data_IF_751041657442
#
_entry.id   IF_751041657442
#
_cell.length_a   1.000
_cell.length_b   1.000
_cell.length_c   1.000
_cell.angle_alpha   90.00
_cell.angle_beta   90.00
_cell.angle_gamma   90.00
#
_symmetry.space_group_name_H-M   'P 1'
#
loop_
_entity.id
_entity.type
_entity.pdbx_description
1 polymer ?
#
# COMPACT_ATOMS: atom_id res chain seq x y z
N UNK A 1 -22.71 25.42 9.42
CA UNK A 1 -22.57 24.44 9.15
C UNK A 1 -22.80 23.77 7.29
N UNK A 2 -23.86 25.08 6.85
CA UNK A 2 -23.26 24.77 5.54
C UNK A 2 -22.77 24.87 4.35
N UNK A 3 -21.29 25.92 4.86
CA UNK A 3 -19.77 25.89 4.70
C UNK A 3 -19.09 24.11 4.46
N UNK A 4 -19.42 23.79 5.35
CA UNK A 4 -18.44 22.07 4.90
C UNK A 4 -18.99 21.47 4.18
N UNK A 5 -20.39 21.29 3.63
CA UNK A 5 -21.33 20.52 2.50
C UNK A 5 -20.61 21.16 1.67
N UNK A 6 -20.91 22.63 0.93
CA UNK A 6 -20.33 23.06 -0.48
C UNK A 6 -18.77 22.93 -0.85
N UNK A 7 -18.06 22.81 0.46
CA UNK A 7 -16.31 22.94 -0.17
C UNK A 7 -16.38 21.00 -0.41
N UNK A 8 -17.11 19.93 0.27
CA UNK A 8 -16.96 18.87 0.12
C UNK A 8 -17.52 17.98 -1.46
N UNK A 9 -18.37 19.15 -1.82
CA UNK A 9 -18.86 19.16 -3.55
C UNK A 9 -17.93 19.66 -4.28
N UNK A 10 -16.95 20.77 -3.83
CA UNK A 10 -15.95 21.80 -4.67
C UNK A 10 -14.63 20.67 -4.84
N UNK A 11 -14.33 20.16 -3.50
CA UNK A 11 -12.99 19.32 -3.78
C UNK A 11 -13.69 18.18 -4.65
N UNK A 12 -14.63 17.80 -4.26
CA UNK A 12 -15.58 16.26 -5.34
C UNK A 12 -15.24 16.67 -6.83
N UNK A 13 -15.19 17.53 -7.36
CA UNK A 13 -15.41 17.86 -8.13
C UNK A 13 -14.23 18.83 -9.04
N UNK A 14 -13.14 18.66 -8.03
CA UNK A 14 -11.66 19.02 -8.57
C UNK A 14 -11.27 17.91 -8.65
N UNK A 15 -11.07 16.60 -7.70
CA UNK A 15 -10.70 15.68 -8.07
C UNK A 15 -11.53 15.19 -9.59
N UNK A 16 -12.90 15.04 -9.75
CA UNK A 16 -13.15 14.35 -11.04
C UNK A 16 -13.06 15.10 -12.13
N UNK A 17 -12.47 15.99 -11.99
CA UNK A 17 -11.35 16.90 -13.44
C UNK A 17 -10.14 16.24 -13.68
N UNK A 18 -9.73 15.87 -12.46
CA UNK A 18 -8.19 15.18 -12.50
C UNK A 18 -8.11 13.73 -13.12
N UNK A 19 -9.26 12.93 -13.11
CA UNK A 19 -9.34 11.51 -12.85
C UNK A 19 -9.29 11.34 -15.23
N UNK A 20 -9.27 12.17 -15.68
CA UNK A 20 -8.87 11.81 -17.03
C UNK A 20 -7.55 11.52 -17.09
N UNK A 21 -6.20 12.91 -16.87
CA UNK A 21 -5.04 12.89 -16.57
C UNK A 21 -4.52 11.37 -15.74
N UNK A 22 -5.21 10.87 -14.95
CA UNK A 22 -4.47 9.57 -14.33
C UNK A 22 -4.74 8.43 -14.95
N UNK A 23 -6.00 8.09 -15.68
CA UNK A 23 -6.59 7.30 -16.44
C UNK A 23 -5.72 7.03 -17.61
N UNK A 24 -5.13 8.27 -18.28
CA UNK A 24 -4.24 8.51 -19.20
C UNK A 24 -3.03 8.66 -18.64
N UNK A 25 -1.96 8.68 -18.06
CA UNK A 25 -0.97 9.11 -18.03
C UNK A 25 0.44 9.12 -18.60
N UNK A 26 0.05 8.15 -19.73
CA UNK A 26 0.94 8.00 -21.21
C UNK A 26 0.55 8.72 -21.99
N UNK A 27 -0.35 9.57 -22.11
CA UNK A 27 -1.49 10.28 -23.22
C UNK A 27 -1.01 11.03 -23.91
N UNK A 28 0.29 11.57 -23.98
CA UNK A 28 1.77 12.01 -24.60
C UNK A 28 1.98 11.46 -25.70
N UNK A 29 2.27 9.85 -25.42
CA UNK A 29 3.17 8.95 -26.59
C UNK A 29 2.28 8.33 -27.19
N UNK A 30 1.01 8.60 -27.01
CA UNK A 30 0.03 7.62 -28.11
C UNK A 30 0.18 7.79 -29.16
N UNK A 31 0.17 6.29 -29.74
CA UNK A 31 -0.31 6.36 -31.34
C UNK A 31 -1.23 5.39 -31.41
N UNK A 32 -2.40 5.66 -32.07
CA UNK A 32 -3.16 4.89 -32.32
C UNK A 32 -2.65 3.10 -32.57
N UNK A 33 -3.33 2.39 -31.87
CA UNK A 33 -2.67 0.50 -32.55
C UNK A 33 -3.27 -0.38 -32.58
N UNK A 34 -3.10 -1.13 -33.77
CA UNK A 34 -4.25 -2.82 -34.25
C UNK A 34 -4.86 -3.46 -32.87
N UNK A 35 -3.00 -3.62 -31.74
CA UNK A 35 -3.33 -4.73 -30.84
C UNK A 35 -2.75 -3.88 -29.44
N UNK A 36 -3.71 -4.12 -28.91
CA UNK A 36 -3.17 -3.76 -26.94
C UNK A 36 -3.93 -4.71 -26.43
N UNK A 37 -2.91 -5.58 -24.96
CA UNK A 37 -3.61 -5.94 -24.06
C UNK A 37 -4.33 -5.37 -23.21
N UNK A 38 -4.99 -5.43 -22.59
CA UNK A 38 -6.16 -4.54 -21.97
C UNK A 38 -5.06 -5.05 -20.52
N UNK A 39 -5.19 -3.96 -19.72
CA UNK A 39 -4.40 -3.51 -18.54
C UNK A 39 -4.99 -3.29 -17.50
N UNK A 40 -4.76 -3.78 -16.11
CA UNK A 40 -5.49 -3.09 -15.25
C UNK A 40 -5.21 -3.09 -14.14
N UNK A 41 -4.98 -1.44 -13.92
CA UNK A 41 -4.06 -0.73 -12.50
C UNK A 41 -5.00 0.23 -12.02
N UNK A 42 -4.05 0.99 -10.86
CA UNK A 42 -5.23 1.64 -9.72
C UNK A 42 -3.83 3.26 -9.91
N UNK A 43 -4.55 4.22 -9.59
CA UNK A 43 -3.97 5.21 -8.73
C UNK A 43 -4.52 5.70 -7.44
N UNK A 44 -4.16 6.67 -6.62
CA UNK A 44 -4.77 7.12 -5.50
C UNK A 44 -5.02 8.85 -5.83
N UNK A 45 -6.05 9.32 -5.43
CA UNK A 45 -6.10 10.83 -5.18
C UNK A 45 -6.04 10.67 -3.51
N UNK A 46 -5.63 12.50 -2.96
CA UNK A 46 -5.40 12.41 -1.61
C UNK A 46 -6.11 13.50 -1.33
N UNK A 47 -6.82 13.83 -0.80
CA UNK A 47 -7.79 14.93 -0.43
C UNK A 47 -7.17 15.58 0.27
N UNK A 48 -7.49 16.93 0.77
CA UNK A 48 -6.67 17.98 1.90
C UNK A 48 -6.87 17.75 3.06
N UNK A 49 -7.99 16.55 3.45
CA UNK A 49 -8.13 16.03 4.70
C UNK A 49 -6.95 14.54 5.28
N UNK A 50 -6.17 14.20 4.10
CA UNK A 50 -5.14 13.39 3.59
C UNK A 50 -6.41 12.04 3.73
N UNK A 51 -7.64 11.76 3.32
CA UNK A 51 -8.50 10.53 2.83
C UNK A 51 -7.80 10.45 1.27
N UNK A 52 -8.30 9.22 1.16
CA UNK A 52 -7.80 8.63 -0.43
C UNK A 52 -9.00 8.33 -1.01
N UNK A 53 -9.23 8.15 -2.23
CA UNK A 53 -10.22 8.09 -3.23
C UNK A 53 -9.13 6.73 -4.07
N UNK A 54 -9.25 5.87 -3.83
CA UNK A 54 -8.71 5.14 -4.94
C UNK A 54 -9.78 4.51 -6.38
N UNK A 55 -9.10 4.80 -7.26
CA UNK A 55 -9.58 5.06 -8.73
C UNK A 55 -8.59 3.59 -9.48
N UNK A 56 -9.72 2.61 -9.68
CA UNK A 56 -9.46 1.14 -10.37
C UNK A 56 -9.82 1.62 -11.74
N UNK A 57 -8.97 1.20 -12.83
CA UNK A 57 -8.71 1.63 -13.94
C UNK A 57 -8.64 0.42 -14.83
N UNK A 58 -9.25 0.09 -15.51
CA UNK A 58 -9.22 -1.00 -16.98
C UNK A 58 -9.33 -0.71 -17.98
N UNK A 59 -7.84 -0.11 -18.55
CA UNK A 59 -7.37 0.16 -20.15
C UNK A 59 -7.37 -1.10 -21.21
N UNK A 60 -8.11 -1.00 -22.52
CA UNK A 60 -9.17 -2.19 -23.38
C UNK A 60 -8.39 -1.02 -24.91
N UNK A 61 -8.30 -1.91 -25.25
CA UNK A 61 -8.66 -1.59 -27.04
C UNK A 61 -9.78 -1.43 -27.16
N UNK A 62 -10.71 -1.11 -27.72
CA UNK A 62 -12.01 -0.78 -27.91
C UNK A 62 -12.11 -1.86 -29.36
N UNK A 63 -13.43 -2.93 -29.09
CA UNK A 63 -13.63 -3.23 -30.30
C UNK A 63 -13.63 -2.60 -31.76
N UNK A 64 -13.42 -3.29 -32.91
CA UNK A 64 -13.26 -2.06 -34.24
C UNK A 64 -12.23 -2.15 -35.42
N UNK A 65 -12.39 -1.94 -36.52
CA UNK A 65 -11.11 -2.86 -37.36
C UNK A 65 -9.91 -1.00 -36.93
N UNK A 66 -8.59 -1.59 -37.64
CA UNK A 66 -7.44 -0.20 -38.07
C UNK A 66 -7.01 -0.23 -36.23
N UNK A 67 -6.10 0.91 -36.34
CA UNK A 67 -5.55 1.39 -35.70
C UNK A 67 -6.20 2.33 -34.80
N UNK A 68 -6.77 2.37 -33.14
CA UNK A 68 -7.49 2.91 -32.65
C UNK A 68 -6.74 3.27 -31.01
N UNK A 69 -7.32 4.40 -30.61
CA UNK A 69 -6.99 4.78 -29.19
C UNK A 69 -7.61 3.88 -28.08
N UNK A 70 -6.59 3.11 -27.02
CA UNK A 70 -7.54 2.89 -26.30
C UNK A 70 -8.44 3.54 -25.58
N UNK A 71 -9.34 3.00 -24.50
CA UNK A 71 -10.56 3.48 -23.72
C UNK A 71 -9.89 3.02 -22.41
N UNK A 72 -10.80 3.78 -21.15
CA UNK A 72 -10.24 3.81 -19.43
C UNK A 72 -11.70 3.37 -19.00
N UNK A 73 -11.99 2.21 -18.24
CA UNK A 73 -13.15 2.08 -17.65
C UNK A 73 -12.83 2.35 -15.93
N UNK A 74 -13.09 3.34 -15.28
CA UNK A 74 -12.40 3.78 -14.08
C UNK A 74 -13.80 3.49 -12.95
N UNK A 75 -13.56 2.82 -11.68
CA UNK A 75 -14.43 3.04 -11.11
C UNK A 75 -13.84 3.61 -9.65
N UNK A 76 -14.20 4.54 -9.24
CA UNK A 76 -13.86 5.63 -8.23
C UNK A 76 -14.55 5.15 -6.49
N UNK A 77 -13.98 5.05 -5.97
CA UNK A 77 -14.30 4.80 -4.30
C UNK A 77 -13.51 4.71 -3.03
N UNK A 78 -13.99 5.11 -1.54
CA UNK A 78 -13.08 5.68 -0.99
C UNK A 78 -12.75 4.18 -0.10
N UNK A 79 -13.28 2.97 -0.65
CA UNK A 79 -12.87 1.59 0.07
C UNK A 79 -11.44 0.56 -0.70
N UNK A 80 -10.66 0.21 -0.01
CA UNK A 80 -9.77 -0.23 -0.67
C UNK A 80 -9.65 -1.28 -1.40
N UNK A 81 -11.26 -2.32 -2.15
CA UNK A 81 -11.84 -3.43 -2.51
C UNK A 81 -11.26 -3.68 -4.26
N UNK A 82 -9.59 -4.11 -4.27
CA UNK A 82 -9.44 -3.97 -5.47
C UNK A 82 -9.97 -5.14 -6.54
N UNK A 83 -9.76 -6.46 -5.82
CA UNK A 83 -10.26 -7.39 -6.18
C UNK A 83 -11.41 -7.73 -6.62
N UNK A 84 -12.39 -6.81 -5.78
CA UNK A 84 -13.83 -6.64 -6.20
C UNK A 84 -13.96 -5.73 -7.41
N UNK A 85 -13.42 -4.79 -7.22
CA UNK A 85 -13.05 -3.50 -8.50
C UNK A 85 -13.14 -4.10 -9.64
N UNK A 86 -11.79 -4.77 -9.81
CA UNK A 86 -11.06 -5.30 -10.61
C UNK A 86 -12.07 -6.24 -11.41
N UNK A 87 -12.53 -7.02 -10.97
CA UNK A 87 -13.46 -8.32 -11.15
C UNK A 87 -14.61 -7.60 -11.90
N UNK A 88 -15.66 -6.37 -11.33
CA UNK A 88 -16.33 -5.96 -12.05
C UNK A 88 -15.96 -5.11 -13.24
N UNK A 89 -15.06 -4.60 -13.41
CA UNK A 89 -14.22 -3.82 -14.48
C UNK A 89 -14.16 -4.89 -15.73
N UNK A 90 -13.45 -6.14 -15.66
CA UNK A 90 -13.13 -7.68 -16.09
C UNK A 90 -14.69 -7.86 -16.67
N UNK A 91 -15.96 -7.79 -16.25
CA UNK A 91 -17.36 -7.98 -16.36
C UNK A 91 -17.94 -6.90 -17.23
N UNK A 92 -17.48 -5.84 -17.19
CA UNK A 92 -17.59 -4.46 -18.18
C UNK A 92 -16.67 -4.57 -19.53
N UNK A 93 -15.47 -4.87 -19.51
CA UNK A 93 -14.98 -5.08 -20.54
C UNK A 93 -15.60 -6.21 -21.68
N UNK A 94 -15.67 -7.40 -21.21
CA UNK A 94 -16.64 -8.44 -21.52
C UNK A 94 -18.02 -8.17 -21.87
N UNK A 95 -18.73 -7.46 -21.93
CA UNK A 95 -19.87 -6.82 -22.08
C UNK A 95 -19.18 -6.23 -23.23
N UNK A 96 -18.31 -5.48 -23.19
CA UNK A 96 -18.41 -4.16 -24.24
C UNK A 96 -18.05 -4.88 -25.54
N UNK A 97 -17.56 -6.19 -25.34
CA UNK A 97 -17.09 -6.73 -26.72
C UNK A 97 -18.34 -7.57 -27.31
N UNK A 98 -19.74 -7.38 -26.78
CA UNK A 98 -20.62 -8.33 -27.13
C UNK A 98 -21.62 -6.61 -27.42
N UNK A 99 -21.60 -5.86 -26.91
CA UNK A 99 -22.27 -4.95 -27.26
C UNK A 99 -22.42 -3.84 -25.57
N UNK A 100 -21.94 -2.37 -26.37
CA UNK A 100 -21.87 -1.45 -25.27
C UNK A 100 -22.81 -1.06 -24.44
N UNK A 101 -24.20 -1.26 -25.16
CA UNK A 101 -25.51 -0.85 -24.13
C UNK A 101 -25.68 -2.24 -23.04
N UNK A 102 -24.70 -2.96 -22.84
CA UNK A 102 -24.96 -4.06 -21.86
C UNK A 102 -24.54 -3.55 -20.80
N UNK A 103 -23.60 -2.64 -20.89
CA UNK A 103 -22.60 -2.23 -19.34
C UNK A 103 -23.71 -1.46 -18.75
N UNK A 104 -24.64 -0.95 -19.19
CA UNK A 104 -25.56 0.22 -18.60
C UNK A 104 -26.31 -0.34 -16.94
N UNK A 105 -27.16 -1.48 -18.16
CA UNK A 105 -27.81 -2.60 -17.32
C UNK A 105 -27.01 -2.85 -15.75
N UNK A 106 -25.92 -4.19 -16.16
CA UNK A 106 -25.03 -4.41 -15.55
C UNK A 106 -24.28 -3.76 -14.35
N UNK A 107 -24.07 -2.79 -14.91
CA UNK A 107 -23.56 -1.71 -13.25
C UNK A 107 -25.08 -1.22 -12.77
N UNK A 108 -26.08 -0.90 -13.13
CA UNK A 108 -27.43 -0.71 -12.18
C UNK A 108 -27.67 -1.83 -11.46
N UNK A 109 -27.25 -3.45 -11.75
CA UNK A 109 -27.73 -4.77 -11.02
C UNK A 109 -26.70 -4.68 -10.15
N UNK A 110 -25.19 -4.23 -10.33
CA UNK A 110 -23.94 -3.63 -9.14
C UNK A 110 -24.52 -2.67 -8.10
N UNK A 111 -25.15 -1.60 -8.72
CA UNK A 111 -25.24 -0.94 -7.58
C UNK A 111 -26.38 -1.17 -6.71
N UNK A 112 -27.48 -1.59 -7.56
CA UNK A 112 -28.45 -1.96 -6.84
C UNK A 112 -28.55 -3.08 -5.75
N UNK A 113 -27.40 -3.98 -5.98
CA UNK A 113 -26.75 -5.20 -5.06
C UNK A 113 -26.42 -4.42 -3.79
N UNK A 114 -26.44 -5.06 -2.74
CA UNK A 114 -25.84 -4.76 -1.25
C UNK A 114 -24.76 -4.88 -1.27
N UNK A 115 -23.99 -3.60 -1.08
CA UNK A 115 -22.36 -4.19 -1.11
C UNK A 115 -22.17 -4.79 0.13
N UNK A 116 -20.99 -5.91 -0.05
CA UNK A 116 -20.53 -6.65 0.57
C UNK A 116 -19.54 -6.12 2.36
N UNK A 117 -20.12 -6.59 3.15
CA UNK A 117 -19.04 -6.62 4.30
C UNK A 117 -18.36 -7.71 4.38
N UNK A 118 -17.34 -6.76 5.17
CA UNK A 118 -16.27 -7.62 5.70
C UNK A 118 -16.10 -9.25 6.07
N UNK A 119 -15.50 -10.14 4.99
CA UNK A 119 -16.09 -11.67 4.93
C UNK A 119 -16.80 -12.31 3.94
N UNK A 120 -18.06 -11.21 3.67
CA UNK A 120 -19.28 -11.63 3.62
C UNK A 120 -18.85 -11.26 1.56
N UNK A 121 -19.90 -12.51 0.85
CA UNK A 121 -20.13 -12.57 -0.37
C UNK A 121 -21.43 -12.09 -0.97
N UNK A 122 -21.33 -11.47 -1.79
CA UNK A 122 -22.71 -11.15 -2.09
C UNK A 122 -22.92 -12.11 -3.89
N UNK A 123 -23.89 -12.05 -3.89
CA UNK A 123 -24.21 -12.61 -5.88
C UNK A 123 -25.06 -11.70 -6.35
N UNK A 124 -24.65 -11.08 -7.63
CA UNK A 124 -25.54 -10.48 -8.41
C UNK A 124 -25.56 -11.25 -9.55
N UNK A 125 -27.30 -11.33 -9.85
CA UNK A 125 -27.57 -12.28 -11.52
C UNK A 125 -28.09 -11.21 -11.94
N UNK A 126 -27.36 -11.95 -13.51
CA UNK A 126 -27.03 -11.02 -14.53
C UNK A 126 -27.27 -11.63 -15.84
N UNK A 127 -27.67 -10.58 -17.04
CA UNK A 127 -28.77 -11.72 -18.41
C UNK A 127 -27.69 -11.15 -19.29
N UNK A 128 -26.76 -11.79 -20.07
CA UNK A 128 -26.14 -12.28 -21.43
C UNK A 128 -26.67 -12.47 -22.30
N UNK A 129 -26.75 -11.83 -23.54
CA UNK A 129 -27.13 -12.23 -24.76
C UNK A 129 -26.70 -13.28 -25.00
N UNK A 130 -26.87 -14.57 -25.73
CA UNK A 130 -26.42 -15.84 -25.81
C UNK A 130 -25.44 -16.75 -24.84
N UNK A 131 -25.34 -16.22 -23.52
CA UNK A 131 -25.53 -17.22 -22.71
C UNK A 131 -26.38 -17.50 -21.48
N UNK A 132 -27.30 -16.53 -21.54
CA UNK A 132 -28.82 -16.81 -20.39
C UNK A 132 -27.92 -15.72 -19.61
N UNK A 133 -29.00 -16.12 -17.83
CA UNK A 133 -28.60 -16.10 -16.83
C UNK A 133 -27.33 -16.56 -16.28
N UNK A 134 -26.81 -15.80 -15.71
CA UNK A 134 -24.98 -15.90 -15.42
C UNK A 134 -25.13 -15.09 -13.98
N UNK A 135 -24.45 -15.57 -12.61
CA UNK A 135 -24.10 -14.94 -11.82
C UNK A 135 -22.75 -14.41 -11.01
N UNK A 136 -22.75 -13.35 -11.05
CA UNK A 136 -21.37 -13.13 -10.89
C UNK A 136 -20.80 -12.74 -9.28
N UNK A 137 -20.07 -13.61 -8.45
CA UNK A 137 -20.05 -13.75 -7.01
C UNK A 137 -18.88 -12.37 -6.57
N UNK A 138 -19.01 -11.53 -6.35
CA UNK A 138 -18.55 -10.38 -5.48
C UNK A 138 -18.30 -10.49 -3.86
N UNK A 139 -17.10 -10.81 -3.96
CA UNK A 139 -16.21 -11.05 -2.13
C UNK A 139 -15.73 -9.90 -2.17
N UNK A 140 -15.85 -10.01 -0.63
CA UNK A 140 -14.96 -8.63 0.53
C UNK A 140 -14.22 -9.50 1.50
N UNK A 141 -13.23 -9.81 1.58
CA UNK A 141 -12.81 -10.39 2.72
C UNK A 141 -12.51 -9.70 3.71
N UNK A 142 -12.21 -10.64 4.86
CA UNK A 142 -12.37 -10.15 6.59
C UNK A 142 -11.39 -9.34 6.62
N UNK A 143 -10.38 -9.63 6.38
CA UNK A 143 -8.67 -8.78 6.34
C UNK A 143 -8.54 -8.04 4.71
N UNK A 144 -8.92 -6.78 4.78
CA UNK A 144 -8.81 -6.10 3.69
C UNK A 144 -7.16 -5.59 3.06
N UNK A 145 -6.32 -5.62 4.11
CA UNK A 145 -4.77 -5.16 3.96
C UNK A 145 -4.38 -5.93 3.25
N UNK A 146 -4.42 -6.70 2.58
CA UNK A 146 -3.93 -7.43 1.64
C UNK A 146 -4.75 -7.83 -0.09
N UNK A 147 -6.06 -6.93 0.37
CA UNK A 147 -7.17 -7.42 -0.75
C UNK A 147 -6.42 -6.41 -2.17
N UNK A 148 -5.91 -5.75 -2.25
CA UNK A 148 -5.01 -5.28 -3.23
C UNK A 148 -3.39 -4.90 -3.41
N UNK A 149 -2.82 -6.30 -2.93
CA UNK A 149 -1.55 -6.14 -2.67
C UNK A 149 -1.15 -7.18 -3.26
N UNK A 150 -0.32 -7.27 -4.39
CA UNK A 150 0.70 -8.46 -4.91
C UNK A 150 1.81 -8.32 -4.44
N UNK A 151 2.61 -9.00 -3.76
CA UNK A 151 3.54 -9.12 -3.31
C UNK A 151 4.55 -9.74 -4.47
N UNK A 152 3.80 -11.26 -5.01
CA UNK A 152 4.46 -11.70 -6.20
C UNK A 152 5.11 -10.95 -7.22
N UNK A 153 3.87 -10.05 -7.74
CA UNK A 153 4.54 -9.11 -8.73
C UNK A 153 5.90 -7.80 -7.97
N UNK A 154 5.82 -7.60 -6.94
CA UNK A 154 7.26 -7.00 -6.68
C UNK A 154 8.23 -7.72 -6.18
N UNK A 155 8.49 -9.01 -5.74
CA UNK A 155 8.94 -9.87 -5.46
C UNK A 155 10.05 -10.52 -7.18
N UNK A 156 9.22 -10.31 -7.92
CA UNK A 156 9.32 -10.37 -9.44
C UNK A 156 10.56 -9.41 -9.86
N UNK A 157 10.05 -8.25 -9.23
CA UNK A 157 10.64 -6.92 -9.85
C UNK A 157 11.92 -6.54 -9.21
N UNK A 158 11.97 -7.47 -7.63
CA UNK A 158 12.92 -6.33 -6.64
C UNK A 158 13.62 -8.24 -6.13
N UNK A 159 14.77 -7.92 -5.91
CA UNK A 159 15.80 -8.96 -4.84
C UNK A 159 14.90 -8.17 -3.51
N UNK A 160 15.22 -9.24 -2.66
CA UNK A 160 14.89 -9.06 -1.32
C UNK A 160 15.78 -8.18 -0.84
N UNK A 161 16.84 -8.05 -1.32
CA UNK A 161 18.01 -6.84 -0.45
C UNK A 161 17.64 -5.52 -1.14
N UNK A 162 17.40 -5.60 -2.25
CA UNK A 162 16.40 -3.65 -2.90
C UNK A 162 15.31 -4.36 -1.81
N UNK A 163 14.09 -4.57 -2.26
CA UNK A 163 12.82 -4.70 -1.27
C UNK A 163 13.17 -4.03 -0.16
N UNK A 164 14.31 -4.52 0.69
CA UNK A 164 14.64 -3.85 1.90
C UNK A 164 15.23 -2.37 2.33
N UNK A 165 15.87 -2.05 0.98
CA UNK A 165 16.60 -1.02 1.09
C UNK A 165 15.39 0.61 0.98
N UNK A 166 14.33 -0.03 0.09
CA UNK A 166 13.15 0.52 -0.29
C UNK A 166 12.26 0.33 0.88
N UNK A 167 11.99 -0.71 1.60
CA UNK A 167 11.07 -0.50 3.31
C UNK A 167 12.03 0.21 4.03
N UNK A 168 13.13 0.34 3.79
CA UNK A 168 14.11 1.06 5.09
C UNK A 168 13.81 2.78 4.63
N UNK A 169 13.90 2.79 3.43
CA UNK A 169 13.84 4.33 3.05
C UNK A 169 12.33 4.64 3.37
N UNK A 170 11.22 4.02 2.92
CA UNK A 170 9.43 4.36 3.33
C UNK A 170 9.56 4.28 5.06
N UNK A 171 10.16 3.51 5.42
CA UNK A 171 10.25 3.58 7.28
C UNK A 171 10.69 4.73 7.73
N UNK A 172 11.84 5.50 7.07
CA UNK A 172 12.09 6.87 7.00
C UNK A 172 11.89 8.00 6.74
N UNK A 173 10.59 7.75 6.12
CA UNK A 173 9.55 8.83 5.26
C UNK A 173 10.90 9.41 3.79
N UNK A 174 10.86 8.57 3.65
CA UNK A 174 12.04 9.15 2.05
C UNK A 174 11.02 9.22 0.88
N UNK A 175 12.07 10.63 0.01
CA UNK A 175 11.02 10.15 -1.09
C UNK A 175 11.64 8.85 -1.83
N UNK A 176 10.46 8.37 -2.28
CA UNK A 176 10.81 6.99 -3.25
C UNK A 176 9.84 7.26 -4.92
N UNK A 177 10.67 6.76 -5.58
CA UNK A 177 10.01 6.87 -7.02
C UNK A 177 10.56 5.54 -7.41
N UNK A 178 9.19 5.10 -7.98
CA UNK A 178 9.08 3.76 -8.40
C UNK A 178 9.22 3.92 -10.02
N UNK A 179 9.65 3.04 -10.91
CA UNK A 179 9.53 2.95 -12.14
C UNK A 179 9.33 1.58 -12.94
N UNK A 180 8.53 1.53 -13.60
CA UNK A 180 7.99 0.67 -14.47
C UNK A 180 7.67 0.99 -16.34
N UNK A 181 7.67 0.01 -16.92
CA UNK A 181 7.64 -0.21 -18.33
C UNK A 181 5.59 0.00 -18.41
N UNK A 182 4.73 -0.85 -17.64
CA UNK A 182 3.86 -1.83 -17.01
C UNK A 182 3.13 -0.84 -16.12
N UNK A 183 1.57 -0.21 -16.22
CA UNK A 183 0.81 1.12 -15.34
C UNK A 183 0.56 -0.34 -14.42
N UNK A 184 0.12 -1.39 -14.29
CA UNK A 184 -0.41 -2.87 -13.72
C UNK A 184 0.78 -2.98 -12.82
N UNK A 185 2.38 -3.14 -13.52
CA UNK A 185 3.05 -3.63 -12.48
C UNK A 185 3.79 -2.25 -11.74
N UNK A 186 3.63 -0.80 -12.03
CA UNK A 186 3.73 -0.03 -11.31
C UNK A 186 3.15 0.45 -9.69
N UNK A 187 1.38 0.18 -10.63
CA UNK A 187 0.57 0.24 -9.25
C UNK A 187 0.38 -0.52 -8.05
N UNK A 188 1.03 -1.64 -8.79
CA UNK A 188 0.51 -3.25 -8.23
C UNK A 188 1.97 -2.97 -6.93
N UNK A 189 3.10 -2.78 -7.29
CA UNK A 189 4.46 -2.87 -6.33
C UNK A 189 3.97 -1.34 -5.66
N UNK A 190 3.85 -0.13 -6.31
CA UNK A 190 3.40 0.97 -4.97
C UNK A 190 2.30 0.44 -4.04
N UNK A 191 1.67 -0.11 -3.70
CA UNK A 191 0.59 -0.67 -3.50
C UNK A 191 1.14 -1.87 -2.46
N UNK A 192 2.01 -2.65 -2.90
CA UNK A 192 3.13 -4.06 -2.12
C UNK A 192 3.72 -3.42 -1.05
N UNK A 193 4.19 -2.57 -1.38
CA UNK A 193 5.51 -1.56 -0.56
C UNK A 193 4.99 -0.85 0.50
N UNK A 194 3.22 -0.26 0.58
CA UNK A 194 2.61 0.50 1.41
C UNK A 194 2.45 -0.89 2.62
N UNK A 195 1.82 -1.98 2.18
CA UNK A 195 1.34 -2.72 2.42
C UNK A 195 2.23 -3.28 3.87
N UNK A 196 3.55 -3.30 3.02
CA UNK A 196 4.40 -3.79 4.29
C UNK A 196 4.62 -2.81 5.26
N UNK A 197 3.74 -1.92 5.60
CA UNK A 197 4.22 -0.90 6.49
C UNK A 197 3.28 -0.96 7.87
N UNK A 198 2.47 -2.30 7.59
CA UNK A 198 1.48 -2.39 8.48
C UNK A 198 2.10 -2.66 9.72
N UNK A 199 1.83 -2.50 11.02
CA UNK A 199 0.45 -1.54 11.24
C UNK A 199 0.87 0.07 11.08
N UNK A 200 1.63 0.56 10.46
CA UNK A 200 1.75 1.98 10.57
C UNK A 200 0.88 2.30 9.21
N UNK A 201 0.08 3.39 8.89
CA UNK A 201 -0.27 3.97 7.61
C UNK A 201 0.90 5.07 6.95
N UNK A 202 1.15 5.03 5.95
CA UNK A 202 1.81 6.52 5.34
C UNK A 202 1.00 7.43 5.17
N UNK A 203 1.31 8.83 5.97
CA UNK A 203 1.25 9.68 6.21
C UNK A 203 1.19 10.49 4.91
N UNK A 204 1.71 10.75 4.09
CA UNK A 204 2.54 11.67 3.13
C UNK A 204 1.90 10.73 1.95
N UNK A 205 2.33 12.03 0.67
CA UNK A 205 1.71 12.05 -0.64
C UNK A 205 2.24 10.73 -1.54
N UNK A 206 1.23 9.88 -1.82
CA UNK A 206 0.99 8.26 -2.52
C UNK A 206 0.58 8.68 -3.96
N UNK A 207 1.15 8.63 -4.98
CA UNK A 207 0.56 7.94 -6.30
C UNK A 207 1.09 7.38 -6.84
N UNK A 208 0.19 6.38 -7.05
CA UNK A 208 0.65 4.82 -7.78
C UNK A 208 1.53 4.74 -9.02
N UNK A 209 0.65 5.81 -9.42
CA UNK A 209 0.90 5.99 -11.09
C UNK A 209 1.07 7.77 -11.21
N UNK A 210 1.92 8.47 -11.90
CA UNK A 210 1.58 9.93 -11.70
C UNK A 210 2.13 10.30 -13.04
N UNK A 211 0.93 11.06 -13.87
CA UNK A 211 1.13 11.51 -15.11
C UNK A 211 2.57 12.16 -15.46
N UNK A 212 2.19 12.11 -17.02
CA UNK A 212 3.74 12.98 -17.39
C UNK A 212 3.81 14.39 -17.48
N UNK A 213 1.97 14.87 -17.23
CA UNK A 213 1.96 15.91 -16.95
C UNK A 213 2.19 16.30 -15.91
N UNK A 214 2.13 15.81 -14.99
CA UNK A 214 2.42 16.43 -13.84
C UNK A 214 3.58 15.65 -12.95
N UNK A 215 4.85 15.90 -13.74
CA UNK A 215 6.41 15.16 -13.34
C UNK A 215 7.03 15.90 -12.31
N UNK A 216 6.28 17.20 -12.44
CA UNK A 216 6.74 18.32 -11.36
C UNK A 216 6.47 17.96 -9.84
N UNK A 217 5.56 17.03 -9.32
CA UNK A 217 5.41 16.74 -8.09
C UNK A 217 6.75 16.28 -7.73
N UNK A 218 7.30 15.86 -8.35
CA UNK A 218 8.66 14.65 -7.76
C UNK A 218 9.74 15.77 -6.80
N UNK A 219 9.54 17.15 -7.74
CA UNK A 219 10.32 18.38 -6.98
C UNK A 219 9.80 18.57 -5.60
N UNK A 220 8.92 17.87 -5.20
CA UNK A 220 8.37 18.16 -3.85
C UNK A 220 9.55 17.81 -2.39
N UNK A 221 9.28 18.84 -1.64
CA UNK A 221 10.51 18.67 -0.77
C UNK A 221 10.11 17.57 0.65
N UNK A 222 8.38 17.37 0.31
CA UNK A 222 8.20 16.37 1.04
C UNK A 222 8.30 14.80 1.20
N UNK A 223 8.28 13.62 2.01
CA UNK A 223 8.04 12.62 1.75
C UNK A 223 7.18 12.10 0.65
N UNK A 224 7.40 11.16 -0.49
CA UNK A 224 6.52 11.17 -0.90
C UNK A 224 6.62 9.24 -1.37
N UNK A 225 6.25 8.83 -1.93
CA UNK A 225 6.18 7.29 -2.84
C UNK A 225 5.09 7.89 -4.08
N UNK A 226 5.81 7.67 -5.13
CA UNK A 226 5.21 8.05 -6.34
C UNK A 226 5.59 6.87 -7.29
N UNK A 227 4.75 6.59 -8.15
CA UNK A 227 5.08 5.64 -9.43
C UNK A 227 5.13 6.46 -11.02
N UNK A 228 6.46 6.30 -11.71
CA UNK A 228 6.29 7.35 -13.03
C UNK A 228 6.39 5.97 -13.93
N UNK A 229 6.13 6.09 -15.04
CA UNK A 229 6.33 5.28 -16.33
C UNK A 229 7.69 4.98 -16.80
N UNK A 230 8.07 4.27 -16.93
CA UNK A 230 9.89 4.17 -17.78
C UNK A 230 10.06 5.38 -18.98
N UNK A 231 8.82 6.00 -20.11
CA UNK A 231 9.50 6.70 -20.76
C UNK A 231 9.52 8.31 -20.04
N UNK A 232 8.89 8.71 -19.24
CA UNK A 232 9.11 9.33 -18.36
C UNK A 232 10.27 9.48 -17.67
N UNK A 233 10.78 8.73 -17.65
CA UNK A 233 12.44 8.74 -16.59
C UNK A 233 13.70 10.04 -17.07
N UNK A 234 13.51 10.17 -18.53
CA UNK A 234 14.49 10.96 -19.20
C UNK A 234 14.11 11.97 -18.65
N UNK A 235 13.13 12.27 -18.74
CA UNK A 235 11.95 14.32 -18.30
C UNK A 235 12.55 14.42 -16.47
N UNK A 236 12.43 13.37 -15.99
CA UNK A 236 12.38 13.13 -14.43
C UNK A 236 14.16 13.46 -14.11
N UNK A 237 14.73 12.93 -14.95
CA UNK A 237 16.16 13.38 -14.46
C UNK A 237 16.82 14.73 -15.11
N UNK A 238 15.91 15.03 -15.53
CA UNK A 238 16.09 17.27 -16.03
C UNK A 238 15.43 17.82 -14.51
N UNK A 239 14.31 17.40 -14.14
CA UNK A 239 14.30 18.26 -12.98
C UNK A 239 15.19 18.26 -11.37
N UNK A 240 15.00 19.29 -10.91
CA UNK A 240 15.99 19.56 -9.77
C UNK A 240 15.51 18.41 -8.71
N UNK A 241 15.64 17.10 -8.73
CA UNK A 241 15.11 16.10 -7.97
C UNK A 241 16.54 16.06 -6.96
N UNK A 242 16.39 16.37 -5.44
CA UNK A 242 16.80 16.12 -4.36
C UNK A 242 16.71 15.30 -3.68
N UNK A 243 18.22 14.02 -2.77
CA UNK A 243 17.89 13.11 -1.80
C UNK A 243 16.17 12.06 -2.28
N UNK A 244 16.13 11.66 -3.52
CA UNK A 244 14.82 11.21 -3.96
C UNK A 244 15.78 9.51 -4.26
N UNK A 245 15.11 8.58 -3.81
CA UNK A 245 15.36 7.56 -4.20
C UNK A 245 15.18 7.09 -5.67
N UNK A 246 15.16 6.54 -6.86
CA UNK A 246 14.46 6.09 -7.77
C UNK A 246 14.68 4.45 -7.56
N UNK A 247 13.94 3.99 -8.15
CA UNK A 247 14.21 2.30 -8.37
C UNK A 247 13.16 2.08 -9.18
N UNK A 248 13.84 1.36 -10.24
CA UNK A 248 13.60 0.76 -11.48
C UNK A 248 13.39 -0.80 -11.60
N UNK A 249 11.71 -1.13 -11.89
CA UNK A 249 11.59 -2.12 -11.64
C UNK A 249 11.48 -3.13 -13.05
N UNK A 250 12.45 -2.43 -14.07
CA UNK A 250 12.33 -3.67 -15.14
C UNK A 250 13.32 -4.48 -15.28
N UNK A 251 12.89 -5.59 -15.55
CA UNK A 251 13.30 -7.27 -15.61
C UNK A 251 15.13 -6.94 -15.48
N UNK A 252 15.65 -6.33 -16.32
CA UNK A 252 16.79 -6.01 -16.98
C UNK A 252 17.74 -5.34 -15.90
N UNK A 253 17.43 -4.19 -15.43
CA UNK A 253 17.94 -3.09 -15.08
C UNK A 253 17.25 -2.45 -13.46
N UNK A 254 17.37 -4.06 -12.87
CA UNK A 254 17.08 -3.11 -11.08
C UNK A 254 18.27 -2.24 -10.46
N UNK A 255 17.69 -0.88 -11.22
CA UNK A 255 19.59 0.08 -10.31
C UNK A 255 18.38 0.70 -9.65
N UNK A 256 19.46 1.05 -8.68
CA UNK A 256 19.19 2.22 -7.11
C UNK A 256 19.19 3.50 -7.84
N UNK A 257 19.02 4.76 -8.02
CA UNK A 257 19.05 5.78 -9.18
C UNK A 257 19.03 7.05 -7.74
N UNK A 258 20.64 7.53 -7.19
CA UNK A 258 19.88 8.52 -6.50
C UNK A 258 21.22 8.65 -5.32
N UNK A 259 21.31 9.77 -4.18
CA UNK A 259 22.80 9.69 -3.49
C UNK A 259 22.20 9.23 -2.07
N UNK A 260 22.35 7.62 -2.45
CA UNK A 260 22.84 7.02 -1.06
C UNK A 260 23.87 7.11 -0.80
N UNK A 261 24.09 8.08 0.64
CA UNK A 261 24.77 8.56 1.21
C UNK A 261 24.89 6.86 2.04
N UNK A 262 26.10 6.59 2.10
CA UNK A 262 26.16 4.85 2.59
C UNK A 262 25.38 5.35 4.11
N UNK A 263 24.37 4.57 4.21
CA UNK A 263 23.50 4.49 5.03
C UNK A 263 23.82 3.52 5.29
N UNK A 264 24.98 2.62 6.68
CA UNK A 264 24.98 1.70 6.85
C UNK A 264 24.22 0.92 7.14
N UNK A 265 24.34 -0.22 5.99
CA UNK A 265 23.54 -1.68 5.81
C UNK A 265 22.43 -2.09 7.21
N UNK A 266 21.11 -1.47 6.92
CA UNK A 266 20.30 -1.87 7.05
C UNK A 266 20.11 -3.23 6.83
N UNK A 267 20.49 -3.88 6.55
CA UNK A 267 20.52 -5.35 6.16
C UNK A 267 19.74 -6.38 7.19
N UNK A 268 18.03 -5.64 7.19
CA UNK A 268 17.54 -6.86 7.69
C UNK A 268 17.21 -8.08 7.02
N UNK A 269 17.77 -9.28 7.87
CA UNK A 269 18.27 -10.30 7.32
C UNK A 269 16.83 -11.27 7.54
N UNK A 270 16.27 -10.77 5.93
CA UNK A 270 15.37 -11.35 5.79
C UNK A 270 14.98 -13.20 5.55
N UNK A 271 16.31 -13.30 5.37
CA UNK A 271 16.19 -14.88 4.93
C UNK A 271 15.92 -15.83 5.98
N UNK A 272 15.51 -15.56 7.11
CA UNK A 272 14.96 -15.40 8.64
C UNK A 272 13.77 -15.56 8.80
N UNK A 273 13.29 -14.27 8.13
CA UNK A 273 11.87 -13.63 8.22
C UNK A 273 10.56 -14.37 7.52
N UNK A 274 10.69 -15.42 6.74
CA UNK A 274 9.66 -16.52 6.27
C UNK A 274 10.09 -17.66 7.30
N UNK A 275 8.53 -17.78 8.37
CA UNK A 275 8.37 -18.76 8.79
C UNK A 275 8.51 -20.26 8.37
N UNK A 276 8.40 -21.49 8.42
CA UNK A 276 8.14 -22.45 7.71
C UNK A 276 6.95 -22.47 8.29
N UNK A 277 6.01 -21.71 7.47
CA UNK A 277 4.55 -21.98 7.37
C UNK A 277 4.58 -22.92 6.61
N UNK A 278 3.30 -23.71 6.97
CA UNK A 278 2.81 -24.87 6.55
C UNK A 278 2.80 -24.75 4.79
N UNK A 279 2.72 -25.98 4.17
CA UNK A 279 2.77 -26.19 2.93
C UNK A 279 1.45 -25.29 1.96
N UNK A 280 0.30 -24.54 2.75
CA UNK A 280 -0.88 -24.46 2.33
C UNK A 280 -1.15 -22.58 2.22
N UNK A 281 -0.12 -21.93 2.75
CA UNK A 281 -0.30 -20.21 2.79
C UNK A 281 0.04 -19.81 1.39
N UNK A 282 -0.63 -18.59 0.95
CA UNK A 282 -0.24 -17.74 -0.27
C UNK A 282 0.95 -17.62 -0.01
N UNK A 283 1.92 -16.56 -0.99
CA UNK A 283 3.22 -15.41 -1.09
C UNK A 283 2.30 -14.42 -0.52
N UNK A 284 1.78 -13.93 -0.50
CA UNK A 284 1.41 -12.57 -0.12
C UNK A 284 0.89 -12.89 1.43
N UNK A 285 0.27 -13.73 1.87
CA UNK A 285 0.16 -13.87 3.26
C UNK A 285 1.55 -14.20 4.42
N UNK A 286 2.09 -15.08 3.38
CA UNK A 286 3.62 -15.36 4.13
C UNK A 286 4.64 -14.10 4.77
N UNK A 287 4.62 -13.27 3.42
CA UNK A 287 4.92 -11.86 3.37
C UNK A 287 4.12 -10.94 4.58
N UNK A 288 3.16 -11.14 3.98
CA UNK A 288 2.39 -10.17 5.46
C UNK A 288 2.93 -10.52 6.52
N UNK A 289 2.72 -11.51 7.06
CA UNK A 289 3.46 -12.22 8.56
C UNK A 289 4.42 -12.09 8.99
N UNK A 290 5.37 -11.68 7.95
CA UNK A 290 6.77 -11.55 8.35
C UNK A 290 7.05 -10.33 8.79
N UNK A 291 6.31 -9.41 7.81
CA UNK A 291 6.52 -7.70 8.27
C UNK A 291 6.06 -7.44 9.54
N UNK A 292 4.79 -8.12 9.77
CA UNK A 292 3.98 -7.89 11.10
C UNK A 292 4.89 -8.54 12.48
N UNK A 293 5.45 -9.69 12.09
CA UNK A 293 6.43 -10.16 13.39
C UNK A 293 7.35 -9.16 13.61
N UNK A 294 7.90 -8.49 12.76
CA UNK A 294 9.06 -7.67 12.35
C UNK A 294 8.53 -6.30 13.62
N UNK A 295 7.42 -5.86 12.92
CA UNK A 295 6.81 -4.44 14.01
C UNK A 295 6.23 -5.09 15.36
N UNK A 296 6.05 -6.48 15.78
CA UNK A 296 5.82 -7.08 17.05
C UNK A 296 7.40 -7.10 17.82
N UNK A 297 7.97 -7.21 17.25
CA UNK A 297 9.15 -7.21 17.45
C UNK A 297 10.05 -6.09 17.69
N UNK A 298 9.75 -5.07 16.82
CA UNK A 298 10.40 -3.74 16.67
C UNK A 298 9.68 -2.50 18.27
N UNK A 299 8.10 -2.83 18.00
CA UNK A 299 7.32 -1.71 18.65
C UNK A 299 6.38 -2.73 19.64
N UNK A 300 6.52 -3.83 19.38
CA UNK A 300 5.21 -4.55 20.54
C UNK A 300 5.15 -3.83 21.77
N UNK A 301 6.42 -3.52 22.49
CA UNK A 301 6.56 -3.34 23.87
C UNK A 301 5.96 -1.92 24.38
N UNK A 302 5.45 -0.99 23.19
CA UNK A 302 5.12 0.46 23.47
C UNK A 302 3.92 0.30 24.29
N UNK A 303 3.02 -0.66 24.64
CA UNK A 303 2.03 -0.53 25.72
C UNK A 303 2.43 -0.37 26.96
N UNK A 304 3.79 -1.13 27.59
CA UNK A 304 4.32 -1.28 29.00
C UNK A 304 5.38 0.35 29.20
N UNK A 305 4.97 0.74 28.26
CA UNK A 305 5.79 2.25 28.15
C UNK A 305 4.48 3.75 28.06
N UNK A 306 3.06 3.42 27.97
CA UNK A 306 1.94 4.18 27.84
C UNK A 306 1.93 4.57 29.66
N UNK A 307 1.56 5.87 29.70
CA UNK A 307 1.57 5.90 31.11
C UNK A 307 0.55 6.87 30.93
N UNK A 308 -0.61 6.41 31.97
CA UNK A 308 -1.22 7.79 32.06
C UNK A 308 -1.20 8.89 33.14
N UNK A 309 -1.45 10.28 32.57
CA UNK A 309 -1.19 11.58 33.15
C UNK A 309 -2.44 11.61 33.97
N UNK A 310 -2.24 12.42 34.78
CA UNK A 310 -3.10 12.87 35.90
C UNK A 310 -4.86 13.48 35.43
N UNK A 311 -5.03 14.13 33.79
CA UNK A 311 -5.96 14.71 32.99
C UNK A 311 -6.42 13.50 32.52
N UNK A 312 -5.96 12.24 32.43
CA UNK A 312 -6.50 10.46 31.82
C UNK A 312 -6.16 10.95 30.36
N UNK A 313 -5.04 11.29 29.99
CA UNK A 313 -4.85 11.39 28.82
C UNK A 313 -3.31 10.36 28.84
N UNK A 314 -3.65 9.24 28.22
CA UNK A 314 -2.25 8.59 27.92
C UNK A 314 -1.30 8.89 26.85
N UNK A 315 0.22 8.91 27.44
CA UNK A 315 0.90 9.33 26.73
C UNK A 315 2.00 8.24 26.72
N UNK A 316 3.22 7.80 25.41
CA UNK A 316 4.10 7.17 25.37
C UNK A 316 5.25 8.23 26.16
N UNK A 317 5.70 7.03 27.25
CA UNK A 317 7.22 7.31 27.79
C UNK A 317 8.21 7.12 26.73
N UNK A 318 8.58 8.07 25.82
CA UNK A 318 9.67 7.85 24.47
C UNK A 318 10.73 6.89 24.83
N UNK A 319 11.66 7.86 25.98
CA UNK A 319 12.93 7.71 26.19
C UNK A 319 12.87 6.37 26.56
N UNK A 320 12.06 5.94 27.60
CA UNK A 320 11.20 4.60 28.13
C UNK A 320 11.52 3.49 27.42
N UNK A 321 10.90 3.84 26.23
CA UNK A 321 10.46 2.87 25.13
C UNK A 321 11.62 2.32 24.44
N UNK A 322 12.35 3.58 24.46
CA UNK A 322 13.69 3.28 23.12
C UNK A 322 14.86 2.72 23.54
N UNK A 323 15.06 3.21 25.06
CA UNK A 323 15.83 2.25 25.88
C UNK A 323 15.71 0.95 26.32
N UNK A 324 14.27 0.49 26.44
CA UNK A 324 14.05 -0.73 26.83
C UNK A 324 14.53 -1.61 26.00
N UNK A 325 14.33 -1.71 24.85
CA UNK A 325 14.31 -2.68 24.09
C UNK A 325 16.29 -3.05 23.82
N UNK A 326 16.55 -4.32 23.58
CA UNK A 326 18.04 -5.16 24.24
C UNK A 326 18.83 -4.60 23.23
N UNK A 327 19.07 -4.84 21.87
CA UNK A 327 19.63 -4.83 20.55
C UNK A 327 19.66 -2.81 20.20
N UNK A 328 21.06 -2.72 20.34
CA UNK A 328 21.79 -1.24 20.41
C UNK A 328 21.37 -0.35 18.99
N UNK A 329 21.48 -1.57 17.82
CA UNK A 329 21.06 -1.01 16.73
C UNK A 329 19.63 -0.56 16.05
N UNK A 330 18.51 -1.60 16.82
CA UNK A 330 17.35 -1.02 16.85
C UNK A 330 17.07 0.11 17.83
N UNK A 331 17.51 0.00 19.33
CA UNK A 331 17.59 1.83 19.85
C UNK A 331 18.30 2.67 19.26
N UNK A 332 18.83 3.33 17.99
CA UNK A 332 19.40 3.85 17.08
C UNK A 332 18.18 3.88 16.15
N UNK A 333 18.00 3.24 15.31
CA UNK A 333 16.86 2.91 14.50
C UNK A 333 15.72 3.28 14.90
N UNK A 334 15.25 3.18 16.38
CA UNK A 334 14.08 3.66 17.32
C UNK A 334 13.71 5.02 17.56
N UNK A 335 15.28 5.79 17.53
CA UNK A 335 15.93 7.25 17.72
C UNK A 335 15.40 7.95 16.35
N UNK A 336 15.51 6.98 14.85
CA UNK A 336 15.08 7.87 14.14
C UNK A 336 13.71 7.86 13.31
N UNK A 337 13.19 6.56 13.90
CA UNK A 337 11.94 6.26 13.22
C UNK A 337 10.87 6.96 14.23
N UNK A 338 10.96 7.03 15.55
CA UNK A 338 10.24 7.53 16.58
C UNK A 338 9.35 9.04 15.99
N UNK A 339 10.76 9.61 15.37
CA UNK A 339 10.57 10.99 14.91
C UNK A 339 9.44 11.34 13.67
N UNK A 340 8.69 10.05 12.70
CA UNK A 340 8.20 10.28 11.74
C UNK A 340 6.26 10.04 12.01
N UNK A 341 6.01 11.09 10.77
CA UNK A 341 4.22 11.35 11.43
C UNK A 341 3.62 9.52 11.32
N UNK A 342 4.52 8.47 10.42
CA UNK A 342 3.82 7.31 10.27
C UNK A 342 3.51 6.50 12.17
N UNK A 343 4.49 7.09 12.78
CA UNK A 343 4.73 6.45 14.27
C UNK A 343 4.11 7.01 15.29
N UNK A 344 3.90 8.79 14.66
CA UNK A 344 2.98 9.69 16.00
C UNK A 344 1.90 9.04 15.49
N UNK A 345 1.32 9.15 14.31
CA UNK A 345 -0.01 8.73 14.34
C UNK A 345 -0.80 7.36 14.51
N UNK A 346 0.50 6.08 14.62
CA UNK A 346 -0.26 5.10 15.66
C UNK A 346 -0.28 5.18 16.66
N UNK A 347 1.02 5.99 17.61
CA UNK A 347 0.54 5.98 18.59
C UNK A 347 -0.18 7.36 19.55
N UNK A 348 -0.81 8.10 18.39
CA UNK A 348 -1.87 8.73 18.74
C UNK A 348 -2.93 7.97 18.88
N UNK A 349 -3.31 7.19 17.64
CA UNK A 349 -4.42 6.52 17.45
C UNK A 349 -4.82 5.46 18.95
N UNK A 350 -3.35 5.04 19.31
CA UNK A 350 -3.70 4.36 20.70
C UNK A 350 -3.37 4.86 21.95
N UNK A 351 -3.69 6.33 21.93
CA UNK A 351 -3.85 7.49 23.15
C UNK A 351 -5.21 7.57 22.89
N UNK A 352 -5.89 7.49 21.56
CA UNK A 352 -7.36 7.64 21.77
C UNK A 352 -8.31 6.62 21.89
N UNK A 353 -7.51 5.42 21.81
CA UNK A 353 -8.01 4.38 21.85
C UNK A 353 -8.91 3.82 23.76
N UNK A 354 -9.67 3.73 23.58
CA UNK A 354 -10.99 3.90 24.88
C UNK A 354 -11.15 2.56 25.08
N UNK A 355 -10.51 1.43 24.77
CA UNK A 355 -10.34 0.01 24.74
C UNK A 355 -11.62 -0.12 23.96
N UNK A 356 -11.56 -0.84 22.00
CA UNK A 356 -11.91 -1.36 21.49
C UNK A 356 -11.07 -2.83 20.85
N UNK A 357 -12.06 -3.33 19.69
CA UNK A 357 -11.57 -4.69 18.83
C UNK A 357 -10.13 -4.95 18.68
N UNK A 358 -9.15 -5.68 19.14
CA UNK A 358 -7.74 -5.47 18.80
C UNK A 358 -7.72 -6.22 17.13
N UNK A 359 -6.72 -5.36 16.80
CA UNK A 359 -6.32 -5.56 15.62
C UNK A 359 -5.01 -6.65 15.29
N UNK A 360 -5.13 -6.94 14.22
CA UNK A 360 -4.40 -7.82 13.85
C UNK A 360 -2.90 -7.28 14.46
N UNK A 361 -1.91 -6.90 14.71
CA UNK A 361 -1.17 -6.21 15.35
C UNK A 361 -1.16 -6.89 16.66
N UNK A 362 -2.37 -6.32 16.87
CA UNK A 362 -2.36 -6.42 19.01
C UNK A 362 -2.31 -7.88 19.22
N UNK A 363 -3.06 -8.66 18.36
CA UNK A 363 -3.35 -9.91 18.78
C UNK A 363 -1.93 -10.54 18.43
N UNK A 364 -1.02 -10.42 17.43
CA UNK A 364 0.41 -10.96 17.39
C UNK A 364 1.22 -10.34 18.57
N UNK A 365 0.81 -9.28 18.98
CA UNK A 365 1.53 -9.13 20.14
C UNK A 365 1.56 -9.21 21.38
N UNK A 366 0.00 -9.94 21.55
CA UNK A 366 -0.24 -10.89 22.59
C UNK A 366 -0.12 -12.53 22.45
N UNK A 367 0.16 -12.75 21.65
CA UNK A 367 0.60 -14.14 20.79
C UNK A 367 2.37 -14.05 21.04
N UNK A 368 2.89 -13.31 20.85
CA UNK A 368 4.64 -12.93 20.80
C UNK A 368 4.69 -12.87 22.62
N UNK A 369 3.91 -12.09 23.53
CA UNK A 369 4.09 -12.39 24.83
C UNK A 369 3.54 -13.58 25.28
N UNK A 370 2.74 -14.35 25.11
CA UNK A 370 2.41 -15.30 25.66
C UNK A 370 3.89 -17.09 25.06
N UNK A 371 4.06 -16.77 24.25
CA UNK A 371 5.20 -17.90 23.82
C UNK A 371 6.62 -17.07 24.19
N UNK A 372 6.63 -16.44 25.16
CA UNK A 372 8.01 -16.38 26.03
C UNK A 372 8.42 -16.77 27.25
N UNK A 373 9.55 -17.28 27.36
CA UNK A 373 9.77 -18.05 28.73
C UNK A 373 9.23 -17.31 29.62
N UNK A 374 8.49 -18.18 31.04
CA UNK A 374 8.36 -17.45 31.96
C UNK A 374 9.69 -16.42 32.64
N UNK A 375 9.37 -15.48 33.32
CA UNK A 375 10.55 -14.89 34.01
C UNK A 375 10.60 -15.54 35.07
N UNK A 376 12.69 -15.67 35.21
CA UNK A 376 13.14 -16.04 36.46
C UNK A 376 12.95 -14.74 37.12
N UNK A 377 13.34 -14.56 38.36
CA UNK A 377 13.40 -13.48 39.25
C UNK A 377 14.01 -12.35 39.44
N UNK A 378 14.28 -11.92 37.92
CA UNK A 378 15.79 -10.98 37.60
C UNK A 378 15.19 -9.44 37.15
N UNK A 379 14.21 -9.19 37.47
CA UNK A 379 13.22 -7.93 37.28
C UNK A 379 13.07 -7.54 36.26
N UNK A 380 13.03 -8.11 35.40
CA UNK A 380 12.89 -7.89 33.38
C UNK A 380 11.98 -8.05 33.15
N UNK A 381 10.73 -7.43 32.50
CA UNK A 381 10.11 -8.02 31.28
C UNK A 381 10.17 -8.96 30.80
N UNK A 382 8.85 -9.82 30.21
CA UNK A 382 9.09 -10.66 29.61
C UNK A 382 9.30 -10.92 28.43
N UNK A 383 8.92 -10.00 27.94
CA UNK A 383 8.44 -9.33 26.81
C UNK A 383 10.05 -8.60 25.97
N UNK A 384 10.44 -8.00 26.89
CA UNK A 384 11.87 -7.87 26.50
C UNK A 384 12.83 -8.53 26.83
N UNK A 385 12.62 -9.54 27.88
CA UNK A 385 13.78 -10.90 27.42
C UNK A 385 13.37 -11.72 26.31
N UNK A 386 11.53 -12.04 25.48
CA UNK A 386 11.80 -12.71 24.28
C UNK A 386 12.69 -11.99 23.71
N UNK A 387 12.64 -10.36 22.94
CA UNK A 387 13.45 -9.88 21.88
C UNK A 387 14.83 -10.37 22.21
N UNK A 388 15.78 -9.90 23.47
CA UNK A 388 16.66 -10.54 23.58
C UNK A 388 17.55 -11.87 23.19
N UNK A 389 16.40 -13.18 22.89
CA UNK A 389 16.82 -14.54 22.62
C UNK A 389 16.32 -14.94 21.31
N UNK A 390 15.41 -13.95 20.42
CA UNK A 390 15.03 -14.37 19.23
C UNK A 390 14.83 -12.86 18.31
N UNK A 391 15.66 -12.43 18.27
CA UNK A 391 16.08 -10.89 17.45
C UNK A 391 15.94 -11.28 16.11
N UNK A 392 14.89 -11.04 15.46
CA UNK A 392 14.75 -10.82 13.91
C UNK A 392 15.18 -9.66 13.41
N UNK A 393 15.27 -8.55 14.45
CA UNK A 393 15.90 -7.06 14.22
C UNK A 393 17.28 -7.29 14.87
N UNK A 394 18.09 -8.27 14.79
CA UNK A 394 19.42 -7.76 14.78
C UNK A 394 20.56 -7.02 13.60
N UNK A 395 19.23 -7.26 12.90
CA UNK A 395 19.97 -6.81 11.18
C UNK A 395 20.21 -5.34 10.57
N UNK A 396 19.37 -4.84 12.04
CA UNK A 396 19.16 -3.34 11.91
C UNK A 396 20.83 -2.85 12.48
N UNK A 397 21.53 -2.98 11.44
CA UNK A 397 22.82 -2.22 11.77
C UNK A 397 23.26 -0.80 11.02
N UNK A 398 22.93 0.14 11.81
CA UNK A 398 23.29 1.54 11.34
C UNK A 398 24.99 1.56 10.93
#
# INVERSE_FOLDING_TARGET
MFEKSSRLSREAEDQLKVIPKFCFPDSLNWEPSSHMPSETFSFVLTGEDGSRWFCYCRKILPSGKGKRLPEVHCIVSKLGCFNLFAKILEEVERRREISPALVYPFMRSVMEAPFPAPGRTVTVKIFLPGSGNEVITLCRPVDSRLEHVDFDSLLQCLSVDKLLQVFASILLERRVILIADKLSVLSRCCHAVLALLYPFTWQHTFIPVLPASMLDVSCSPTPFLIGVLAPCLPQLLELPIEEVLIVDLCADNQHLVGPLRQQGSTCVNFVQLVPHLGQQADLSSLVSEGFVRFFVELVGHYGLHMVESSNGSRELQRDSFRKSHPSRGVRQFLQLFMDTQMFAGFIQDKELAKGGARGLFEVRVAEYLDSCPEPEPSGVNKFLKGLGRRCFTDALKL
#
